data_IF_521550853105
#
_entry.id   IF_521550853105
#
_cell.length_a   1.000
_cell.length_b   1.000
_cell.length_c   1.000
_cell.angle_alpha   90.00
_cell.angle_beta   90.00
_cell.angle_gamma   90.00
#
_symmetry.space_group_name_H-M   'P 1'
#
loop_
_entity.id
_entity.type
_entity.pdbx_description
1 polymer ?
#
# COMPACT_ATOMS: atom_id res chain seq x y z
N UNK A 1 26.50 24.76 -7.14
CA UNK A 1 25.61 23.44 -6.85
C UNK A 1 26.07 22.78 -6.09
N UNK A 2 25.34 22.23 -4.85
CA UNK A 2 25.94 21.04 -4.22
C UNK A 2 24.67 20.14 -4.32
N UNK A 3 25.54 18.91 -4.88
CA UNK A 3 24.46 17.45 -4.89
C UNK A 3 24.90 16.88 -3.75
N UNK A 4 23.82 16.02 -3.53
CA UNK A 4 23.92 15.14 -2.16
C UNK A 4 23.09 13.79 -2.82
N UNK A 5 23.85 13.02 -2.51
CA UNK A 5 23.32 11.52 -2.53
C UNK A 5 22.60 10.44 -1.38
N UNK A 6 21.55 10.73 -1.77
CA UNK A 6 20.77 9.36 -0.78
C UNK A 6 19.95 8.64 -1.04
N UNK A 7 20.40 7.05 -0.12
CA UNK A 7 20.25 6.23 -0.33
C UNK A 7 18.88 6.24 0.49
N UNK A 8 17.41 5.94 -0.35
CA UNK A 8 15.97 6.13 0.17
C UNK A 8 15.45 4.93 1.03
N UNK A 9 16.15 3.83 0.52
CA UNK A 9 15.72 2.44 1.05
C UNK A 9 16.59 1.79 1.93
N UNK A 10 18.01 2.68 2.21
CA UNK A 10 19.34 1.80 2.52
C UNK A 10 19.26 2.30 4.45
N UNK A 11 18.00 2.51 4.99
CA UNK A 11 17.75 2.44 6.50
C UNK A 11 16.54 1.75 6.62
N UNK A 12 16.83 0.74 7.38
CA UNK A 12 16.16 -0.55 8.12
C UNK A 12 14.98 -0.97 7.63
N UNK A 13 14.32 -0.43 6.08
CA UNK A 13 12.84 -0.93 6.28
C UNK A 13 13.18 -2.19 4.79
N UNK A 14 14.49 -2.09 4.37
CA UNK A 14 14.78 -2.64 3.36
C UNK A 14 15.27 -3.95 3.52
N UNK A 15 16.26 -3.67 4.35
CA UNK A 15 17.70 -4.68 4.56
C UNK A 15 16.91 -5.73 5.06
N UNK A 16 15.92 -6.14 5.58
CA UNK A 16 15.45 -7.28 6.04
C UNK A 16 14.28 -7.65 4.80
N UNK A 17 13.89 -7.03 4.09
CA UNK A 17 13.44 -7.67 2.76
C UNK A 17 14.22 -7.57 1.57
N UNK A 18 15.54 -6.94 1.53
CA UNK A 18 16.39 -7.05 0.53
C UNK A 18 17.38 -8.71 1.04
N UNK A 19 17.60 -8.81 1.95
CA UNK A 19 18.44 -10.08 2.64
C UNK A 19 17.57 -11.67 1.98
N UNK A 20 16.41 -11.41 1.70
CA UNK A 20 15.70 -12.75 0.99
C UNK A 20 15.52 -12.92 -0.71
N UNK A 21 15.77 -11.64 -1.31
CA UNK A 21 15.46 -11.61 -2.62
C UNK A 21 17.09 -11.70 -3.10
N UNK A 22 17.12 -12.67 -3.61
CA UNK A 22 18.75 -12.35 -4.78
C UNK A 22 18.76 -11.38 -5.91
N UNK A 23 17.89 -10.40 -5.96
CA UNK A 23 17.46 -9.45 -6.51
C UNK A 23 18.21 -7.95 -5.31
N UNK A 24 18.91 -7.26 -5.32
CA UNK A 24 19.18 -6.37 -4.79
C UNK A 24 18.90 -5.01 -6.07
N UNK A 25 17.41 -4.24 -5.25
CA UNK A 25 17.28 -3.14 -6.00
C UNK A 25 17.58 -2.32 -5.05
N UNK A 26 17.96 -1.15 -6.03
CA UNK A 26 18.48 0.50 -5.02
C UNK A 26 17.99 1.31 -5.98
N UNK A 27 17.70 1.91 -4.74
CA UNK A 27 17.06 3.56 -4.84
C UNK A 27 17.81 4.49 -4.48
N UNK A 28 18.38 6.21 -5.20
CA UNK A 28 19.05 7.05 -4.99
C UNK A 28 18.00 7.99 -5.30
N UNK A 29 18.36 8.67 -4.03
CA UNK A 29 17.62 10.01 -4.43
C UNK A 29 18.98 11.15 -4.81
N UNK A 30 18.79 12.02 -5.77
CA UNK A 30 20.06 13.10 -5.91
C UNK A 30 19.25 14.34 -5.76
N UNK A 31 19.70 14.97 -4.73
CA UNK A 31 19.44 16.78 -4.65
C UNK A 31 20.11 17.74 -4.87
N UNK A 32 20.15 18.55 -5.68
CA UNK A 32 20.48 19.79 -6.46
C UNK A 32 19.80 21.03 -5.57
N UNK A 33 21.11 21.60 -4.88
CA UNK A 33 20.86 22.50 -4.01
C UNK A 33 21.44 23.86 -4.44
N UNK A 34 21.14 25.04 -4.61
CA UNK A 34 21.54 26.75 -4.84
C UNK A 34 22.73 26.65 -3.70
N UNK A 35 24.02 27.24 -4.65
CA UNK A 35 24.61 27.44 -3.60
C UNK A 35 24.83 28.43 -2.94
N UNK A 36 23.93 29.72 -3.51
CA UNK A 36 23.69 31.00 -3.32
C UNK A 36 22.68 31.17 -1.57
N UNK A 37 21.88 30.46 -1.91
CA UNK A 37 20.88 30.26 -0.31
C UNK A 37 20.39 28.88 0.12
N UNK A 38 21.10 27.81 -0.36
CA UNK A 38 20.72 26.50 0.27
C UNK A 38 19.55 26.13 0.01
N UNK A 39 18.88 26.81 -0.69
CA UNK A 39 17.40 25.75 -1.39
C UNK A 39 17.60 24.51 -2.29
N UNK A 40 15.90 23.73 -2.31
CA UNK A 40 16.90 22.77 -3.21
C UNK A 40 16.03 22.88 -4.22
N UNK A 41 16.47 22.76 -5.51
CA UNK A 41 16.37 23.33 -6.81
C UNK A 41 15.67 21.86 -8.00
N UNK A 42 16.20 21.13 -7.46
CA UNK A 42 15.90 19.62 -8.07
C UNK A 42 15.89 18.34 -7.29
N UNK A 43 15.19 17.48 -7.40
CA UNK A 43 14.84 15.97 -6.85
C UNK A 43 14.95 14.62 -7.99
N UNK A 44 15.70 14.06 -8.05
CA UNK A 44 15.63 12.79 -8.95
C UNK A 44 15.58 11.93 -8.31
N UNK A 45 14.87 11.03 -8.19
CA UNK A 45 14.99 9.55 -7.47
C UNK A 45 15.07 8.34 -9.09
N UNK A 46 16.14 7.48 -8.49
CA UNK A 46 16.63 6.52 -9.30
C UNK A 46 16.37 5.42 -9.19
N UNK A 47 15.73 4.18 -9.59
CA UNK A 47 15.96 3.03 -9.61
C UNK A 47 17.11 1.74 -10.35
N UNK A 48 17.54 1.06 -9.73
CA UNK A 48 19.05 0.84 -10.40
C UNK A 48 18.48 -1.17 -9.97
N UNK A 49 18.36 -1.95 -10.77
CA UNK A 49 18.22 -3.48 -10.98
C UNK A 49 18.87 -3.63 -11.87
N UNK A 50 19.69 -4.63 -11.55
CA UNK A 50 20.98 -5.24 -12.35
C UNK A 50 21.22 -4.40 -13.13
N UNK A 51 21.94 -3.86 -12.84
CA UNK A 51 23.19 -2.59 -13.34
C UNK A 51 22.18 -1.73 -14.11
N UNK A 52 21.05 -1.80 -14.35
CA UNK A 52 20.37 -0.94 -14.91
C UNK A 52 19.77 0.51 -14.13
N UNK A 53 20.03 1.54 -14.56
CA UNK A 53 19.76 2.80 -13.96
C UNK A 53 18.15 3.56 -14.65
N UNK A 54 17.34 3.25 -14.00
CA UNK A 54 15.95 3.93 -14.19
C UNK A 54 15.51 5.14 -13.87
N UNK A 55 15.19 6.35 -14.27
CA UNK A 55 14.83 7.31 -13.51
C UNK A 55 13.51 7.45 -13.68
N UNK A 56 12.91 7.76 -12.13
CA UNK A 56 11.41 7.18 -11.53
C UNK A 56 10.71 9.10 -11.70
N UNK A 57 11.25 9.46 -10.73
CA UNK A 57 10.87 10.57 -10.62
C UNK A 57 12.04 11.71 -11.32
N UNK A 58 11.45 12.89 -11.58
CA UNK A 58 12.18 14.07 -11.55
C UNK A 58 11.55 15.79 -11.49
N UNK A 59 11.84 16.57 -10.46
CA UNK A 59 11.14 17.40 -10.36
C UNK A 59 12.20 18.69 -10.72
N UNK A 60 10.84 19.39 -11.76
CA UNK A 60 11.77 20.24 -12.58
C UNK A 60 11.71 21.38 -12.74
N UNK A 61 10.56 21.59 -11.73
CA UNK A 61 10.47 23.31 -10.85
C UNK A 61 10.14 23.03 -9.19
N UNK A 62 11.09 23.42 -8.43
CA UNK A 62 10.76 23.47 -6.91
C UNK A 62 10.82 25.07 -6.59
N UNK A 63 9.44 25.82 -6.52
CA UNK A 63 8.85 27.37 -6.27
C UNK A 63 9.24 27.74 -4.97
N UNK A 64 9.96 28.45 -3.84
CA UNK A 64 9.86 28.65 -2.71
C UNK A 64 8.97 30.07 -2.83
N UNK A 65 8.11 30.49 -1.27
CA UNK A 65 7.55 31.15 -1.30
C UNK A 65 6.64 31.93 -1.91
N UNK A 66 5.58 31.19 -3.17
CA UNK A 66 4.68 31.33 -3.63
C UNK A 66 3.42 31.74 -2.89
N UNK A 67 2.77 33.02 -3.16
CA UNK A 67 1.67 33.08 -1.87
C UNK A 67 0.69 32.00 -2.37
N UNK A 68 0.20 31.48 -1.49
CA UNK A 68 -0.72 30.25 -2.32
C UNK A 68 -2.41 30.97 -2.38
N UNK A 69 -2.59 30.77 -3.63
CA UNK A 69 -3.77 32.10 -3.86
C UNK A 69 -4.74 30.35 -3.68
N UNK A 70 -5.59 30.30 -2.69
CA UNK A 70 -6.97 29.47 -2.38
C UNK A 70 -7.33 28.65 -3.87
N UNK A 71 -7.45 28.94 -4.72
CA UNK A 71 -7.73 28.79 -6.17
C UNK A 71 -6.65 27.48 -6.94
N UNK A 72 -5.74 27.90 -6.73
CA UNK A 72 -4.42 26.84 -6.91
C UNK A 72 -4.40 25.38 -6.01
N UNK A 73 -5.26 25.34 -4.58
CA UNK A 73 -5.45 24.24 -3.81
C UNK A 73 -6.76 23.77 -4.13
N UNK A 74 -7.51 24.56 -4.65
CA UNK A 74 -9.33 23.69 -4.83
C UNK A 74 -8.66 23.30 -6.50
N UNK A 75 -7.93 23.47 -7.01
CA UNK A 75 -7.94 23.01 -8.77
C UNK A 75 -7.73 21.61 -8.55
N UNK A 76 -8.94 20.94 -8.62
CA UNK A 76 -8.83 19.54 -8.90
C UNK A 76 -8.63 19.63 -10.61
N UNK A 77 -7.56 18.67 -10.58
CA UNK A 77 -6.91 18.02 -12.06
C UNK A 77 -8.38 17.65 -12.91
N UNK A 78 -8.26 17.61 -14.13
CA UNK A 78 -8.81 17.14 -14.85
C UNK A 78 -9.59 16.16 -14.83
N UNK A 79 -10.74 15.81 -14.31
CA UNK A 79 -11.40 14.21 -13.94
C UNK A 79 -11.57 13.61 -14.69
N UNK A 80 -11.41 13.80 -16.29
CA UNK A 80 -11.40 12.77 -17.20
C UNK A 80 -10.53 11.68 -17.09
N UNK A 81 -9.14 12.15 -17.03
CA UNK A 81 -8.37 11.31 -16.72
C UNK A 81 -7.51 10.73 -15.62
N UNK A 82 -8.41 11.10 -14.38
CA UNK A 82 -8.22 11.02 -13.04
C UNK A 82 -8.97 10.48 -11.81
N UNK A 83 -8.63 9.36 -11.75
CA UNK A 83 -9.70 8.64 -10.80
C UNK A 83 -9.08 9.07 -9.26
N UNK A 84 -10.38 9.61 -9.08
CA UNK A 84 -9.62 10.78 -7.35
C UNK A 84 -10.32 9.09 -6.99
N UNK A 85 -9.65 8.61 -5.72
CA UNK A 85 -9.57 7.72 -4.44
C UNK A 85 -10.52 8.78 -3.75
N UNK A 86 -11.56 8.92 -3.36
CA UNK A 86 -12.27 9.79 -2.76
C UNK A 86 -11.63 9.05 -1.32
N UNK A 87 -10.89 9.64 -0.24
CA UNK A 87 -10.60 9.15 1.27
C UNK A 87 -11.96 8.39 1.94
N UNK A 88 -13.25 8.31 0.86
CA UNK A 88 -14.75 7.72 1.74
C UNK A 88 -14.54 6.48 1.32
N UNK A 89 -14.54 5.77 2.56
CA UNK A 89 -15.18 4.62 2.31
C UNK A 89 -16.05 3.66 1.54
N UNK A 90 -15.60 2.64 0.78
CA UNK A 90 -16.40 2.05 0.14
C UNK A 90 -17.92 1.95 0.19
N UNK A 91 -18.66 1.92 -0.34
CA UNK A 91 -19.81 2.54 -0.41
C UNK A 91 -20.57 0.84 -0.41
N UNK A 92 -20.49 0.13 0.58
CA UNK A 92 -22.18 -0.77 0.68
C UNK A 92 -23.06 -0.50 0.71
N UNK A 93 -23.71 0.01 -0.27
CA UNK A 93 -24.94 0.20 -0.88
C UNK A 93 -26.27 -0.54 -0.45
N UNK A 94 -26.36 -1.51 -0.08
CA UNK A 94 -27.52 -3.14 0.32
C UNK A 94 -27.08 -2.72 1.82
N UNK A 95 -28.22 -2.81 2.39
CA UNK A 95 -28.21 -2.73 3.89
C UNK A 95 -27.88 -3.98 4.63
N UNK A 96 -28.43 -5.20 4.16
CA UNK A 96 -28.18 -6.33 4.70
C UNK A 96 -26.88 -6.96 4.55
N UNK A 97 -26.19 -6.30 2.79
CA UNK A 97 -24.87 -6.59 3.43
C UNK A 97 -23.81 -6.02 4.26
N UNK A 98 -23.99 -4.67 4.23
CA UNK A 98 -23.72 -3.74 5.30
C UNK A 98 -23.76 -4.27 6.71
N UNK A 99 -24.96 -4.62 7.08
CA UNK A 99 -24.81 -5.51 8.45
C UNK A 99 -24.46 -6.69 8.83
N UNK A 100 -23.91 -7.69 8.09
CA UNK A 100 -23.21 -8.81 7.63
C UNK A 100 -22.12 -8.27 8.24
N UNK A 101 -20.97 -7.58 7.31
CA UNK A 101 -19.81 -7.04 7.36
C UNK A 101 -19.76 -5.79 8.95
N UNK A 102 -20.22 -5.47 9.26
CA UNK A 102 -20.95 -4.97 10.28
C UNK A 102 -20.54 -5.37 11.92
N UNK A 103 -21.08 -7.01 11.62
CA UNK A 103 -21.13 -7.77 12.00
C UNK A 103 -20.05 -8.58 12.24
N UNK A 104 -19.04 -8.82 11.69
CA UNK A 104 -18.33 -10.15 11.52
C UNK A 104 -17.23 -9.61 12.11
N UNK A 105 -16.16 -10.54 13.40
CA UNK A 105 -15.19 -10.58 13.97
C UNK A 105 -14.01 -10.20 13.13
N UNK A 106 -12.77 -9.48 13.32
CA UNK A 106 -11.79 -9.61 12.47
C UNK A 106 -10.97 -10.77 11.86
N UNK A 107 -11.53 -12.05 12.29
CA UNK A 107 -11.09 -13.16 12.56
C UNK A 107 -11.49 -13.86 11.15
N UNK A 108 -13.43 -13.53 11.16
CA UNK A 108 -14.04 -13.59 10.21
C UNK A 108 -13.53 -12.67 8.78
N UNK A 109 -13.48 -11.63 8.82
CA UNK A 109 -12.90 -10.88 8.07
C UNK A 109 -12.30 -11.33 7.19
N UNK A 110 -10.81 -11.55 8.13
CA UNK A 110 -9.92 -11.89 7.46
C UNK A 110 -9.88 -13.00 6.44
N UNK A 111 -10.26 -14.31 6.87
CA UNK A 111 -11.21 -15.56 6.32
C UNK A 111 -11.62 -15.07 5.21
N UNK A 112 -12.57 -14.51 4.95
CA UNK A 112 -13.34 -14.01 4.01
C UNK A 112 -12.62 -13.09 3.02
N UNK A 113 -11.75 -12.17 3.51
CA UNK A 113 -11.02 -11.69 2.25
C UNK A 113 -9.69 -12.59 1.38
N UNK A 114 -9.24 -13.32 2.57
CA UNK A 114 -8.26 -14.22 1.92
C UNK A 114 -8.23 -15.22 1.51
N UNK A 115 -10.09 -15.91 1.66
CA UNK A 115 -10.38 -17.11 0.56
C UNK A 115 -10.62 -16.09 -0.40
N UNK A 116 -11.77 -14.85 -0.66
CA UNK A 116 -11.83 -14.27 -2.07
C UNK A 116 -10.74 -14.23 -2.97
N UNK A 117 -9.23 -14.22 -2.32
CA UNK A 117 -8.05 -13.60 -3.13
C UNK A 117 -7.84 -15.13 -3.45
N UNK A 118 -7.55 -16.31 -2.52
CA UNK A 118 -7.07 -17.68 -2.97
C UNK A 118 -8.08 -18.30 -3.94
N UNK A 119 -9.10 -18.11 -4.05
CA UNK A 119 -10.26 -18.59 -4.77
C UNK A 119 -10.19 -17.61 -6.54
N UNK A 120 -9.30 -16.57 -6.64
CA UNK A 120 -9.29 -15.90 -7.65
C UNK A 120 -10.85 -15.18 -7.93
N UNK A 121 -11.29 -14.85 -6.76
CA UNK A 121 -12.87 -14.10 -7.00
C UNK A 121 -12.56 -12.51 -5.74
N UNK A 122 -11.56 -11.57 -6.03
CA UNK A 122 -11.39 -10.69 -5.07
C UNK A 122 -12.75 -9.57 -4.77
N UNK A 123 -13.59 -9.46 -5.75
CA UNK A 123 -14.49 -8.91 -6.05
C UNK A 123 -15.43 -9.09 -4.98
N UNK A 124 -15.43 -10.29 -4.22
CA UNK A 124 -16.14 -11.02 -2.99
C UNK A 124 -15.58 -10.19 -1.73
N UNK A 125 -14.55 -9.42 -2.20
CA UNK A 125 -14.36 -9.17 -0.73
C UNK A 125 -14.10 -6.98 -0.98
N UNK A 126 -14.24 -6.81 -2.35
CA UNK A 126 -13.73 -5.40 -2.90
C UNK A 126 -13.83 -4.36 -1.79
N UNK A 127 -15.24 -4.22 -1.35
CA UNK A 127 -14.90 -3.15 -0.19
C UNK A 127 -14.10 -3.03 0.91
N UNK A 128 -13.68 -4.76 1.45
CA UNK A 128 -12.52 -5.00 2.24
C UNK A 128 -11.12 -4.27 1.46
N UNK A 129 -10.95 -4.33 0.65
CA UNK A 129 -9.60 -4.68 -0.28
C UNK A 129 -9.40 -3.18 -0.86
N UNK A 130 -10.32 -2.26 -1.05
CA UNK A 130 -10.52 -0.66 -1.72
C UNK A 130 -9.30 -0.24 -1.61
N UNK A 131 -8.14 -0.12 -0.81
CA UNK A 131 -7.17 0.16 -0.73
C UNK A 131 -6.17 0.14 -1.77
N UNK A 132 -6.50 -1.04 -2.00
CA UNK A 132 -5.97 -2.64 -2.94
C UNK A 132 -6.06 -2.65 -4.38
N UNK A 133 -7.22 -1.90 -5.01
CA UNK A 133 -8.10 -1.61 -6.22
C UNK A 133 -7.10 -1.86 -7.22
N UNK A 134 -5.46 -0.86 -6.86
CA UNK A 134 -4.75 -0.66 -8.19
C UNK A 134 -3.79 -1.96 -8.24
N UNK A 135 -3.40 -2.67 -7.23
CA UNK A 135 -2.63 -3.81 -6.93
C UNK A 135 -3.41 -5.59 -7.25
N UNK A 136 -4.96 -5.39 -7.37
CA UNK A 136 -5.65 -6.50 -7.20
C UNK A 136 -5.63 -7.06 -8.15
N UNK A 137 -5.25 -7.18 -9.26
CA UNK A 137 -4.92 -8.08 -10.88
C UNK A 137 -3.48 -9.33 -9.74
N UNK A 138 -2.51 -8.17 -9.45
CA UNK A 138 -1.49 -8.99 -8.73
C UNK A 138 -1.29 -9.46 -7.53
N UNK A 139 -2.40 -9.61 -6.86
CA UNK A 139 -2.28 -9.77 -5.66
C UNK A 139 -3.58 -10.99 -5.77
N UNK A 140 -4.39 -10.42 -6.61
CA UNK A 140 -5.06 -11.77 -6.93
C UNK A 140 -4.44 -13.11 -7.92
N UNK A 141 -3.20 -12.97 -8.59
CA UNK A 141 -2.35 -13.51 -9.12
C UNK A 141 -1.14 -14.47 -8.10
N UNK A 142 -1.14 -13.77 -7.35
CA UNK A 142 0.24 -14.47 -6.42
C UNK A 142 -0.42 -15.22 -5.34
N UNK A 143 -1.61 -15.25 -4.75
CA UNK A 143 -2.77 -15.66 -4.07
C UNK A 143 -3.36 -16.95 -4.74
N UNK A 144 -4.28 -17.09 -5.45
CA UNK A 144 -4.87 -18.02 -6.49
C UNK A 144 -4.48 -19.39 -6.35
N UNK A 145 -5.12 -20.44 -6.04
CA UNK A 145 -4.67 -21.08 -5.65
C UNK A 145 -4.06 -21.56 -4.90
N UNK A 146 -3.52 -20.78 -4.01
CA UNK A 146 -3.13 -21.59 -2.43
C UNK A 146 -3.81 -21.76 -1.30
N UNK A 147 -3.69 -22.13 -0.23
CA UNK A 147 -4.70 -22.67 0.93
C UNK A 147 -4.13 -22.01 1.86
N UNK A 148 -5.17 -21.28 2.59
CA UNK A 148 -4.69 -20.51 3.69
C UNK A 148 -5.08 -21.48 4.81
N UNK A 149 -4.03 -21.60 6.00
CA UNK A 149 -4.94 -22.02 7.13
C UNK A 149 -4.27 -21.71 8.62
N UNK A 150 -4.77 -21.78 9.81
CA UNK A 150 -4.65 -21.74 11.00
C UNK A 150 -4.34 -19.79 11.14
N UNK A 151 -5.73 -19.49 10.98
CA UNK A 151 -6.30 -17.89 11.02
C UNK A 151 -6.30 -17.99 12.10
N UNK A 152 -5.52 -16.97 12.65
CA UNK A 152 -5.70 -16.77 14.35
C UNK A 152 -7.12 -15.87 14.95
N UNK A 153 -6.94 -15.69 15.91
CA UNK A 153 -7.47 -14.44 16.96
C UNK A 153 -7.18 -13.38 16.51
N UNK A 154 -7.65 -12.30 15.91
CA UNK A 154 -7.52 -10.97 16.64
C UNK A 154 -6.39 -10.46 17.36
N UNK A 155 -5.07 -10.04 17.13
CA UNK A 155 -4.11 -8.89 18.18
C UNK A 155 -4.08 -7.79 17.71
N UNK A 156 -4.30 -6.67 18.95
CA UNK A 156 -3.95 -5.81 19.05
C UNK A 156 -3.17 -5.36 19.37
N UNK A 157 -2.04 -3.91 18.64
CA UNK A 157 -0.91 -4.08 18.94
C UNK A 157 -1.02 -2.33 19.62
N UNK A 158 -0.19 -2.09 20.50
CA UNK A 158 0.25 -1.25 20.80
C UNK A 158 0.28 0.22 20.00
N UNK A 159 -0.05 1.21 19.72
CA UNK A 159 -0.02 2.52 18.60
C UNK A 159 -0.31 2.14 17.67
N UNK A 160 -0.63 1.32 17.43
CA UNK A 160 -1.87 0.85 15.96
C UNK A 160 -3.49 1.18 16.18
N UNK A 161 -4.22 1.33 15.33
CA UNK A 161 -5.70 1.42 15.04
C UNK A 161 -6.56 0.33 14.71
N UNK A 162 -5.71 -0.64 14.35
CA UNK A 162 -6.29 -1.65 13.93
C UNK A 162 -5.56 -3.02 14.84
N UNK A 163 -6.07 -3.99 14.01
CA UNK A 163 -5.38 -5.41 14.23
C UNK A 163 -4.87 -6.10 13.67
N UNK A 164 -3.78 -7.06 14.23
CA UNK A 164 -3.23 -8.36 13.03
C UNK A 164 -3.99 -9.69 13.38
N UNK A 165 -4.07 -10.06 12.24
CA UNK A 165 -4.27 -11.45 12.38
C UNK A 165 -3.43 -12.61 11.15
N UNK A 166 -2.75 -13.25 12.11
CA UNK A 166 -1.37 -14.27 11.62
C UNK A 166 -2.63 -15.79 10.65
N UNK A 167 -1.72 -15.88 9.85
CA UNK A 167 -2.04 -16.97 8.99
C UNK A 167 -1.18 -17.73 8.54
N UNK A 168 -1.64 -18.92 8.32
CA UNK A 168 -0.58 -19.83 7.25
C UNK A 168 -0.74 -19.98 5.91
N UNK A 169 0.10 -19.59 4.81
CA UNK A 169 -0.40 -19.25 3.51
C UNK A 169 0.40 -20.65 2.75
N UNK A 170 -0.30 -21.80 2.05
CA UNK A 170 0.79 -22.63 2.00
C UNK A 170 0.25 -22.55 -0.03
N UNK A 171 1.47 -22.46 -0.62
CA UNK A 171 1.63 -21.96 -2.51
C UNK A 171 0.99 -23.49 -3.10
N UNK A 172 0.76 -23.64 -3.88
CA UNK A 172 0.42 -24.93 -4.96
C UNK A 172 1.38 -25.83 -5.16
N UNK A 173 2.91 -25.03 -5.20
CA UNK A 173 4.18 -26.15 -5.31
C UNK A 173 4.37 -26.55 -3.68
N UNK A 174 3.45 -26.29 -2.54
CA UNK A 174 3.45 -26.96 -1.34
C UNK A 174 4.26 -26.09 -0.37
N UNK A 175 5.03 -24.99 -0.90
CA UNK A 175 5.77 -23.94 0.78
C UNK A 175 4.56 -23.88 1.49
N UNK A 176 5.06 -23.87 2.61
CA UNK A 176 3.92 -23.01 4.04
C UNK A 176 4.95 -21.79 4.07
N UNK A 177 4.51 -20.29 4.11
CA UNK A 177 4.70 -19.33 4.87
C UNK A 177 3.44 -18.84 6.19
N UNK A 178 4.15 -18.41 7.04
CA UNK A 178 3.81 -17.98 7.90
C UNK A 178 3.31 -16.11 7.69
N UNK A 179 2.64 -15.37 7.88
CA UNK A 179 1.84 -14.48 7.15
C UNK A 179 0.83 -13.77 8.41
N UNK A 180 0.56 -12.58 7.87
CA UNK A 180 -0.40 -11.72 8.50
C UNK A 180 -1.44 -10.86 7.91
N UNK A 181 -2.27 -10.42 8.04
CA UNK A 181 -3.22 -9.06 7.61
C UNK A 181 -3.61 -7.90 8.90
N UNK A 182 -3.40 -7.04 8.36
CA UNK A 182 -3.51 -5.74 9.08
C UNK A 182 -4.94 -5.21 8.80
N UNK A 183 -5.95 -5.12 9.45
CA UNK A 183 -7.28 -4.50 9.46
C UNK A 183 -7.58 -3.72 9.74
N UNK A 184 -8.47 -2.58 9.71
CA UNK A 184 -9.03 -1.74 10.44
C UNK A 184 -10.49 -1.53 10.05
N UNK A 185 -11.23 -0.40 11.05
CA UNK A 185 -12.25 -0.41 11.18
C UNK A 185 -12.86 1.02 11.28
N UNK A 186 -12.08 1.67 11.39
CA UNK A 186 -12.15 3.32 12.01
C UNK A 186 -12.46 4.14 10.38
N UNK A 187 -13.89 3.67 9.63
CA UNK A 187 -14.33 4.06 8.40
C UNK A 187 -15.38 4.47 9.21
N UNK A 188 -16.66 5.18 8.00
CA UNK A 188 -17.82 5.52 8.55
C UNK A 188 -18.59 4.76 8.42
N UNK A 189 -18.53 3.52 7.80
CA UNK A 189 -19.62 2.54 7.74
C UNK A 189 -19.44 1.33 8.93
N UNK A 190 -18.00 1.26 9.53
CA UNK A 190 -17.32 0.28 10.58
C UNK A 190 -17.31 -1.10 9.88
N UNK A 191 -16.72 -1.20 9.01
CA UNK A 191 -16.21 -2.58 8.47
C UNK A 191 -15.14 -2.41 8.60
N UNK A 192 -14.85 -4.15 8.30
CA UNK A 192 -13.42 -4.16 8.06
C UNK A 192 -12.70 -4.18 7.53
N UNK A 193 -11.65 -2.98 7.04
CA UNK A 193 -10.72 -2.90 6.02
C UNK A 193 -9.27 -3.50 5.83
N UNK A 194 -8.71 -3.82 4.48
CA UNK A 194 -7.22 -4.20 4.88
C UNK A 194 -6.80 -3.01 4.71
N UNK A 195 -5.25 -3.15 5.49
CA UNK A 195 -4.45 -1.61 5.79
C UNK A 195 -2.74 -2.43 5.44
N UNK A 196 -2.65 -3.72 5.66
CA UNK A 196 -1.55 -3.99 5.12
C UNK A 196 -1.32 -5.54 5.40
N UNK A 197 -0.43 -6.03 4.70
CA UNK A 197 0.33 -7.63 5.29
C UNK A 197 -0.77 -8.67 3.71
N UNK A 198 -1.29 -7.86 2.77
CA UNK A 198 -0.81 -9.10 1.85
C UNK A 198 0.44 -9.32 0.56
#
# INVERSE_FOLDING_TARGET
>A
TIVTHTDVYGNAISASLLEKEEKSYRCTTENVFSKRDGLLQQVQIWWERDGQKTLVLKSEHIVYNLPLVPSVLVQRPDTTQVTWLSANTPSVKDPAHLRKLTNETAQEAAQRILKALTDGKPQMAGEALYYYTAQLPTLTENMKGCKVSAVSQAKEKKDYKGVIVFYKLTTPDGKTENRHIALRRDNPQGIWMVDGGL
#
